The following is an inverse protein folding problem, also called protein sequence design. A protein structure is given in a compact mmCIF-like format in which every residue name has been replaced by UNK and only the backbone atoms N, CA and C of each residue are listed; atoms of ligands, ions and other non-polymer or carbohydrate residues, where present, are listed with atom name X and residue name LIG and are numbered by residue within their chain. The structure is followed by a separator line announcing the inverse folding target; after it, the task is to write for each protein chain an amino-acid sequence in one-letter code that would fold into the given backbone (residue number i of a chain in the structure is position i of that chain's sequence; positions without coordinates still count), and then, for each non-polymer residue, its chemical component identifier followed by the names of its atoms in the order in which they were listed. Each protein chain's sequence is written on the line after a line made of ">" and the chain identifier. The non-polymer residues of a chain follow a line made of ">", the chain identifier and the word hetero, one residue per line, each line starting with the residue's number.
data_IF_591964588200
#
_entry.id   IF_591964588200
#
_cell.length_a   1.000
_cell.length_b   1.000
_cell.length_c   1.000
_cell.angle_alpha   90.00
_cell.angle_beta   90.00
_cell.angle_gamma   90.00
#
_symmetry.space_group_name_H-M   'P 1'
#
loop_
_entity.id
_entity.type
_entity.pdbx_description
1 polymer ?
#
# COMPACT_ATOMS: atom_id res chain seq x y z
N UNK A 1 -16.85 17.37 -1.68
CA UNK A 1 -14.95 17.59 -2.24
C UNK A 1 -15.74 17.69 -3.73
N UNK A 2 -15.01 18.55 -4.40
CA UNK A 2 -15.49 18.82 -5.88
C UNK A 2 -14.47 18.12 -6.75
N UNK A 3 -14.53 16.84 -7.70
CA UNK A 3 -13.76 16.11 -7.91
C UNK A 3 -14.00 16.44 -9.79
N UNK A 4 -12.42 16.54 -10.06
CA UNK A 4 -12.97 17.69 -11.84
C UNK A 4 -11.93 16.48 -12.47
N UNK A 5 -12.50 16.00 -13.67
CA UNK A 5 -11.65 15.01 -14.40
C UNK A 5 -11.38 15.76 -15.40
N UNK A 6 -9.71 16.12 -15.22
CA UNK A 6 -9.11 16.85 -16.53
C UNK A 6 -8.21 15.13 -17.59
N UNK A 7 -8.91 14.51 -17.12
CA UNK A 7 -8.09 13.31 -18.00
C UNK A 7 -9.37 13.60 -19.36
N UNK A 8 -8.51 12.39 -20.26
CA UNK A 8 -9.10 12.34 -21.86
C UNK A 8 -10.15 10.96 -21.88
N UNK A 9 -9.89 10.43 -20.04
CA UNK A 9 -10.57 9.15 -19.90
C UNK A 9 -11.24 9.07 -18.56
N UNK A 10 -12.36 8.05 -18.42
CA UNK A 10 -13.42 7.90 -17.07
C UNK A 10 -11.77 7.90 -16.00
N UNK A 11 -12.73 8.86 -14.50
CA UNK A 11 -11.73 8.25 -13.86
C UNK A 11 -13.31 8.04 -12.63
N UNK A 12 -12.42 7.63 -11.53
CA UNK A 12 -12.91 7.73 -9.77
C UNK A 12 -12.35 7.61 -8.81
N UNK A 13 -12.74 8.03 -7.42
CA UNK A 13 -12.21 8.04 -6.29
C UNK A 13 -12.82 7.43 -5.63
N UNK A 14 -12.03 6.08 -4.95
CA UNK A 14 -12.69 5.58 -4.42
C UNK A 14 -12.52 5.83 -2.65
N UNK A 15 -12.55 5.83 -1.45
CA UNK A 15 -12.25 6.15 -0.16
C UNK A 15 -12.18 4.93 0.88
N UNK A 16 -11.06 4.44 0.78
CA UNK A 16 -10.92 2.55 1.26
C UNK A 16 -11.08 2.63 2.81
N UNK A 17 -11.75 2.23 2.99
CA UNK A 17 -12.44 2.15 4.53
C UNK A 17 -13.37 3.09 5.14
N UNK A 18 -13.52 4.07 4.50
CA UNK A 18 -14.40 4.82 4.89
C UNK A 18 -15.96 3.95 4.35
N UNK A 19 -17.06 4.72 5.45
CA UNK A 19 -18.26 4.14 5.57
C UNK A 19 -19.16 5.14 4.72
N UNK A 20 -19.30 5.35 3.86
CA UNK A 20 -19.83 6.37 3.04
C UNK A 20 -21.20 6.09 2.05
N UNK A 21 -22.48 6.85 1.72
CA UNK A 21 -23.72 6.32 1.17
C UNK A 21 -22.90 5.44 0.13
N UNK A 22 -23.24 4.28 -0.75
CA UNK A 22 -23.15 3.98 -2.17
C UNK A 22 -22.02 4.61 -3.22
N UNK A 23 -23.96 5.43 -3.49
CA UNK A 23 -23.51 6.67 -4.78
C UNK A 23 -22.05 7.24 -4.65
N UNK A 24 -21.53 7.23 -3.05
CA UNK A 24 -20.07 8.14 -2.66
C UNK A 24 -18.91 6.97 -3.06
N UNK A 25 -19.17 5.86 -3.06
CA UNK A 25 -17.80 5.20 -2.71
C UNK A 25 -17.04 4.56 -4.21
N UNK A 26 -17.57 5.35 -5.01
CA UNK A 26 -16.57 5.56 -6.48
C UNK A 26 -15.96 4.35 -7.00
N UNK A 27 -16.98 3.27 -7.13
CA UNK A 27 -16.45 1.97 -8.45
C UNK A 27 -17.20 2.10 -9.24
N UNK A 28 -16.85 2.72 -10.74
CA UNK A 28 -17.12 2.31 -11.72
C UNK A 28 -17.84 1.34 -11.91
N UNK A 29 -19.14 1.52 -12.59
CA UNK A 29 -19.83 -0.08 -13.00
C UNK A 29 -20.77 -1.01 -11.31
N UNK A 30 -20.16 -0.79 -10.69
CA UNK A 30 -21.16 -0.93 -9.45
C UNK A 30 -21.98 0.06 -8.82
N UNK A 31 -21.15 1.17 -8.04
CA UNK A 31 -21.80 2.09 -7.44
C UNK A 31 -22.20 3.53 -7.76
N UNK A 32 -21.59 4.06 -9.23
CA UNK A 32 -21.70 5.12 -9.80
C UNK A 32 -21.42 4.74 -11.33
N UNK A 33 -21.77 5.27 -12.08
CA UNK A 33 -21.34 5.35 -13.63
C UNK A 33 -19.11 5.50 -13.66
N UNK A 34 -18.77 6.16 -12.78
CA UNK A 34 -17.62 6.76 -13.61
C UNK A 34 -17.56 8.67 -13.85
N UNK A 35 -16.71 9.18 -13.29
CA UNK A 35 -16.88 10.65 -13.69
C UNK A 35 -16.07 10.65 -15.05
N UNK A 36 -16.99 11.30 -15.99
CA UNK A 36 -16.13 11.28 -17.04
C UNK A 36 -15.19 12.39 -18.12
N UNK A 37 -14.81 11.75 -18.69
CA UNK A 37 -13.26 13.58 -19.52
C UNK A 37 -14.08 14.49 -19.19
N UNK A 38 -13.21 15.67 -18.56
CA UNK A 38 -13.86 17.07 -18.18
C UNK A 38 -14.89 17.17 -17.14
N UNK A 39 -15.35 15.59 -16.95
CA UNK A 39 -16.71 15.85 -15.82
C UNK A 39 -16.34 16.54 -14.62
N UNK A 40 -17.47 16.70 -13.65
CA UNK A 40 -16.71 16.79 -12.34
C UNK A 40 -18.06 16.23 -11.35
N UNK A 41 -17.72 15.60 -10.29
CA UNK A 41 -18.69 14.62 -9.72
C UNK A 41 -18.21 15.49 -7.83
N UNK A 42 -19.26 16.06 -6.99
CA UNK A 42 -19.07 16.16 -5.56
C UNK A 42 -19.66 15.17 -5.12
N UNK A 43 -18.64 14.53 -4.35
CA UNK A 43 -18.47 13.71 -3.33
C UNK A 43 -18.84 14.68 -1.97
N UNK A 44 -20.16 14.05 -1.26
CA UNK A 44 -20.70 14.64 -0.25
C UNK A 44 -21.05 13.34 0.78
N UNK A 45 -20.85 13.73 1.67
CA UNK A 45 -21.29 12.19 2.85
C UNK A 45 -20.43 12.53 4.07
N UNK A 46 -21.02 12.24 5.54
CA UNK A 46 -20.97 12.34 6.89
C UNK A 46 -19.74 11.28 7.36
N UNK A 47 -18.64 12.04 7.66
CA UNK A 47 -17.38 11.54 8.29
C UNK A 47 -17.60 11.41 9.37
N UNK A 48 -17.63 9.70 9.94
CA UNK A 48 -17.60 9.44 11.52
C UNK A 48 -16.77 8.73 11.76
N UNK A 49 -15.58 8.30 11.50
CA UNK A 49 -14.63 7.15 11.94
C UNK A 49 -13.50 8.46 11.91
N UNK A 50 -12.31 8.14 12.43
CA UNK A 50 -11.53 8.50 12.73
C UNK A 50 -9.97 6.87 12.50
N UNK A 51 -9.04 7.71 12.54
CA UNK A 51 -7.96 6.86 11.83
C UNK A 51 -6.69 7.16 10.89
N UNK A 52 -6.49 6.17 9.98
CA UNK A 52 -5.59 6.14 9.08
C UNK A 52 -6.67 5.40 8.05
N UNK A 53 -6.93 6.21 6.67
CA UNK A 53 -7.42 5.71 5.38
C UNK A 53 -6.36 6.23 4.28
N UNK A 54 -7.21 5.67 3.35
CA UNK A 54 -6.20 6.40 1.76
C UNK A 54 -7.60 6.57 1.07
N UNK A 55 -7.24 7.43 -0.23
CA UNK A 55 -8.03 6.83 -1.64
C UNK A 55 -7.28 6.47 -2.41
N UNK A 56 -8.29 5.96 -3.65
CA UNK A 56 -7.30 5.69 -4.81
C UNK A 56 -8.27 5.83 -5.79
N UNK A 57 -8.11 5.61 -7.28
CA UNK A 57 -8.79 5.70 -8.26
C UNK A 57 -9.07 4.05 -8.26
N UNK A 58 -10.57 3.93 -8.36
CA UNK A 58 -11.35 2.31 -9.23
C UNK A 58 -11.57 2.33 -10.48
N UNK A 59 -11.06 3.21 -11.08
CA UNK A 59 -11.41 3.16 -12.61
C UNK A 59 -9.67 2.66 -13.46
N UNK A 60 -9.91 1.76 -13.91
CA UNK A 60 -9.00 1.04 -14.88
C UNK A 60 -8.18 0.43 -13.64
N UNK A 61 -6.41 1.17 -14.26
CA UNK A 61 -5.13 0.51 -13.61
C UNK A 61 -5.18 2.03 -13.57
N UNK A 62 -5.36 2.61 -12.97
CA UNK A 62 -5.19 4.66 -12.52
C UNK A 62 -4.23 4.25 -11.21
N UNK A 63 -4.70 3.64 -10.22
CA UNK A 63 -4.24 3.29 -9.04
C UNK A 63 -2.75 2.80 -8.87
N UNK A 64 -2.46 2.26 -9.71
CA UNK A 64 -0.80 1.80 -10.15
C UNK A 64 0.04 3.07 -11.02
N UNK A 65 -1.05 3.76 -11.61
CA UNK A 65 -0.03 4.87 -12.31
C UNK A 65 -0.03 6.02 -11.52
N UNK A 66 -0.75 5.81 -9.92
CA UNK A 66 -0.39 6.69 -8.80
C UNK A 66 -1.56 7.56 -8.82
N UNK A 67 -2.46 7.10 -9.23
CA UNK A 67 -3.92 7.88 -8.47
C UNK A 67 -4.25 7.01 -7.10
N UNK A 68 -3.89 8.05 -5.75
CA UNK A 68 -4.09 7.58 -4.74
C UNK A 68 -3.43 8.37 -3.93
N UNK A 69 -3.69 8.30 -2.20
CA UNK A 69 -3.23 9.55 -1.42
C UNK A 69 -3.98 9.08 -0.40
N UNK A 70 -3.50 9.72 0.95
CA UNK A 70 -3.67 9.08 2.41
C UNK A 70 -4.95 10.22 2.80
N UNK A 71 -5.69 9.69 3.76
CA UNK A 71 -6.82 10.09 4.50
C UNK A 71 -6.49 10.16 5.78
N UNK A 72 -6.18 11.18 6.70
CA UNK A 72 -6.09 10.65 8.16
C UNK A 72 -7.37 11.95 8.59
N UNK A 73 -8.41 11.00 9.46
CA UNK A 73 -9.14 11.47 10.20
C UNK A 73 -8.59 11.77 11.90
N UNK A 74 -8.72 12.27 12.34
CA UNK A 74 -8.94 13.11 14.00
C UNK A 74 -9.72 12.69 14.78
N UNK A 75 -9.99 11.97 15.90
CA UNK A 75 -10.91 11.89 16.52
C UNK A 75 -11.67 13.10 16.69
N UNK A 76 -13.18 12.75 17.17
CA UNK A 76 -13.51 14.38 17.63
C UNK A 76 -13.40 14.60 19.26
N UNK A 77 -13.05 13.18 19.82
CA UNK A 77 -12.29 13.17 21.30
C UNK A 77 -10.79 12.94 21.63
N UNK A 78 -10.47 13.27 22.88
CA UNK A 78 -8.94 12.73 22.93
C UNK A 78 -8.42 11.39 22.13
N UNK A 79 -7.54 11.10 21.11
CA UNK A 79 -6.94 9.86 20.56
C UNK A 79 -5.87 9.34 22.02
N UNK A 80 -6.31 8.10 21.96
CA UNK A 80 -6.12 6.98 22.94
C UNK A 80 -4.82 6.69 22.79
N UNK A 81 -4.50 7.33 21.21
CA UNK A 81 -2.73 6.54 21.23
C UNK A 81 -2.16 8.36 21.20
N UNK A 82 -1.08 8.36 22.57
CA UNK A 82 -0.51 9.63 22.54
C UNK A 82 0.52 9.42 21.48
N UNK A 83 1.16 10.47 20.99
CA UNK A 83 2.77 10.79 20.33
C UNK A 83 2.59 12.43 20.27
N UNK A 84 4.03 12.51 20.55
CA UNK A 84 4.37 14.12 20.09
C UNK A 84 4.46 14.27 18.67
N UNK A 85 5.00 13.34 17.71
CA UNK A 85 4.55 13.61 16.39
C UNK A 85 4.09 12.48 15.20
N UNK A 86 3.66 13.24 14.36
CA UNK A 86 2.81 12.09 13.36
C UNK A 86 3.48 12.59 12.19
N UNK A 87 3.96 11.10 11.59
CA UNK A 87 4.19 11.00 9.88
C UNK A 87 3.28 10.13 9.51
N UNK A 88 2.64 10.14 8.26
CA UNK A 88 2.47 9.58 7.15
C UNK A 88 3.62 8.36 6.22
N UNK A 89 3.14 7.44 5.78
CA UNK A 89 4.02 6.43 5.31
C UNK A 89 3.32 5.68 4.68
N UNK A 90 2.96 6.29 3.04
CA UNK A 90 2.34 6.12 2.32
C UNK A 90 3.33 5.16 1.15
N UNK A 91 3.65 3.14 1.12
CA UNK A 91 4.44 1.98 0.59
C UNK A 91 3.28 2.45 -0.83
N UNK A 92 3.84 1.96 -2.27
CA UNK A 92 3.75 1.84 -3.42
C UNK A 92 4.43 1.16 -4.42
N UNK A 93 4.47 0.69 -5.48
CA UNK A 93 5.48 0.54 -6.54
C UNK A 93 5.39 1.55 -7.65
N UNK A 94 6.68 2.09 -8.06
CA UNK A 94 6.63 2.59 -9.43
C UNK A 94 6.90 1.74 -10.80
N UNK A 95 6.30 1.82 -12.08
CA UNK A 95 6.90 0.98 -13.24
C UNK A 95 7.07 2.23 -14.25
N UNK A 96 8.10 2.54 -14.82
CA UNK A 96 8.05 3.03 -16.15
C UNK A 96 7.24 2.73 -17.15
N UNK A 97 6.60 1.03 -17.02
CA UNK A 97 5.85 0.14 -18.07
C UNK A 97 4.77 0.77 -17.57
N UNK A 98 3.10 1.39 -18.78
CA UNK A 98 2.32 1.50 -18.93
C UNK A 98 1.77 -0.18 -17.39
N UNK A 99 0.84 0.32 -16.60
CA UNK A 99 0.02 -0.68 -15.88
C UNK A 99 -0.64 -1.38 -16.67
N UNK A 100 -1.45 -1.02 -17.96
CA UNK A 100 -2.11 -2.13 -18.84
C UNK A 100 -1.10 -2.94 -20.05
N UNK A 101 0.11 -2.40 -19.65
CA UNK A 101 1.36 -3.55 -20.46
C UNK A 101 1.36 -4.77 -19.60
N UNK A 102 1.80 -4.50 -18.20
CA UNK A 102 2.07 -5.23 -17.13
C UNK A 102 0.93 -6.46 -16.94
N UNK A 103 -0.35 -6.05 -16.90
CA UNK A 103 -1.34 -6.85 -16.86
C UNK A 103 -1.84 -7.54 -18.28
N UNK A 104 -1.17 -7.10 -19.19
CA UNK A 104 -1.29 -7.56 -20.45
C UNK A 104 0.12 -8.89 -20.73
N UNK A 105 1.20 -8.41 -19.79
CA UNK A 105 2.42 -9.80 -19.81
C UNK A 105 1.92 -10.83 -18.30
N UNK A 106 0.97 -10.33 -17.90
CA UNK A 106 1.11 -11.29 -16.64
C UNK A 106 -0.31 -12.39 -17.16
N UNK A 107 -1.58 -11.67 -18.31
CA UNK A 107 -2.57 -12.88 -19.07
C UNK A 107 -1.60 -13.98 -20.00
N UNK A 108 -0.56 -13.27 -20.39
CA UNK A 108 0.08 -14.03 -21.59
C UNK A 108 1.37 -15.20 -21.37
N UNK A 109 1.78 -15.21 -19.98
CA UNK A 109 2.66 -15.86 -19.47
C UNK A 109 2.56 -15.93 -17.69
N UNK A 110 2.77 -17.46 -17.25
CA UNK A 110 3.49 -17.55 -15.85
C UNK A 110 5.24 -16.90 -15.96
N UNK A 111 5.18 -16.17 -14.46
CA UNK A 111 6.56 -15.61 -14.48
C UNK A 111 7.01 -14.43 -14.95
N UNK A 112 6.23 -13.92 -16.42
CA UNK A 112 6.72 -13.04 -17.05
C UNK A 112 7.82 -12.00 -16.15
N UNK A 113 7.65 -11.39 -15.42
CA UNK A 113 8.67 -10.66 -14.72
C UNK A 113 9.61 -11.52 -13.31
N UNK A 114 9.58 -12.84 -13.64
CA UNK A 114 10.53 -13.86 -12.65
C UNK A 114 11.96 -14.05 -13.42
N UNK A 115 12.62 -12.73 -13.60
CA UNK A 115 14.18 -13.18 -13.48
C UNK A 115 14.63 -13.91 -12.47
N UNK A 116 14.44 -14.33 -11.44
CA UNK A 116 15.39 -14.84 -10.57
C UNK A 116 15.11 -16.08 -10.54
N UNK A 117 15.43 -16.94 -11.38
CA UNK A 117 15.56 -18.30 -11.30
C UNK A 117 16.43 -19.21 -10.83
N UNK A 118 16.77 -20.18 -10.29
CA UNK A 118 17.46 -21.29 -9.27
C UNK A 118 18.38 -21.62 -10.64
N UNK A 119 19.25 -21.58 -10.23
CA UNK A 119 20.97 -22.04 -11.06
C UNK A 119 21.16 -22.71 -10.29
N UNK A 120 22.18 -23.96 -11.05
CA UNK A 120 23.01 -25.03 -10.16
C UNK A 120 24.35 -24.67 -9.17
N UNK A 121 24.28 -23.25 -9.61
CA UNK A 121 25.33 -22.59 -8.33
C UNK A 121 24.87 -21.63 -7.47
N UNK A 122 23.26 -22.39 -7.45
CA UNK A 122 22.48 -21.08 -6.01
C UNK A 122 23.07 -21.89 -4.91
N UNK A 123 23.66 -21.01 -3.91
CA UNK A 123 23.84 -20.90 -2.27
C UNK A 123 22.11 -20.76 -1.86
N UNK A 124 21.19 -21.78 -2.23
CA UNK A 124 20.14 -21.60 -1.18
C UNK A 124 20.39 -22.90 -0.79
N UNK A 125 20.43 -22.53 1.11
CA UNK A 125 20.00 -23.62 1.85
C UNK A 125 19.20 -24.65 1.68
N UNK A 126 18.32 -25.27 0.74
CA UNK A 126 17.02 -25.74 0.90
C UNK A 126 17.94 -27.09 0.67
N UNK A 127 17.62 -28.35 1.88
CA UNK A 127 17.48 -29.75 1.68
C UNK A 127 16.60 -30.30 0.57
N UNK A 128 16.97 -31.48 -0.05
CA UNK A 128 16.46 -32.19 -1.30
C UNK A 128 14.95 -32.22 -0.81
N UNK A 129 14.43 -32.53 0.42
CA UNK A 129 13.08 -32.81 0.74
C UNK A 129 12.48 -31.16 0.59
N UNK A 130 13.04 -30.31 0.62
CA UNK A 130 12.62 -29.15 0.30
C UNK A 130 12.19 -28.95 -1.39
N UNK A 131 13.45 -29.11 -1.96
CA UNK A 131 13.39 -28.82 -3.34
C UNK A 131 11.99 -29.87 -3.87
N UNK A 132 11.99 -30.75 -3.39
CA UNK A 132 10.78 -31.77 -4.01
C UNK A 132 9.73 -31.12 -3.41
N UNK A 133 9.80 -30.25 -2.62
CA UNK A 133 8.11 -29.99 -1.95
C UNK A 133 7.99 -29.07 -2.95
N UNK A 134 8.53 -28.33 -3.29
CA UNK A 134 8.82 -26.61 -4.38
C UNK A 134 8.30 -27.35 -5.43
N UNK A 135 9.42 -28.40 -6.20
CA UNK A 135 8.59 -28.81 -7.41
C UNK A 135 7.44 -29.54 -7.30
N UNK A 136 6.74 -29.92 -6.64
CA UNK A 136 5.44 -30.46 -6.48
C UNK A 136 4.39 -29.59 -6.39
N UNK A 137 4.90 -28.07 -5.92
CA UNK A 137 3.80 -27.31 -5.48
C UNK A 137 3.90 -25.89 -7.07
N UNK A 138 4.35 -26.94 -8.26
CA UNK A 138 4.13 -26.38 -9.53
C UNK A 138 4.49 -25.02 -10.23
N UNK A 139 4.78 -24.02 -9.08
CA UNK A 139 5.12 -22.71 -8.81
C UNK A 139 6.80 -22.63 -9.75
N UNK A 140 6.97 -21.59 -9.81
CA UNK A 140 8.34 -21.02 -11.01
C UNK A 140 9.28 -21.20 -9.33
N UNK A 141 10.68 -21.82 -9.52
CA UNK A 141 11.48 -21.34 -8.46
C UNK A 141 11.59 -19.71 -8.01
N UNK A 142 11.54 -19.79 -7.02
CA UNK A 142 11.36 -17.99 -6.28
C UNK A 142 10.27 -17.21 -6.70
N UNK A 143 9.24 -18.15 -6.70
CA UNK A 143 7.53 -17.13 -7.22
C UNK A 143 6.83 -16.66 -6.01
N UNK A 144 7.29 -15.76 -5.64
CA UNK A 144 6.41 -15.23 -4.35
C UNK A 144 5.79 -13.75 -5.01
N UNK A 145 6.09 -13.32 -6.29
CA UNK A 145 5.26 -12.12 -6.74
C UNK A 145 5.48 -12.31 -8.19
N UNK A 146 4.13 -11.69 -9.05
CA UNK A 146 3.80 -11.63 -9.91
C UNK A 146 4.83 -10.79 -10.78
N UNK A 147 4.93 -9.65 -10.10
CA UNK A 147 5.66 -8.62 -10.87
C UNK A 147 6.90 -8.33 -9.34
N UNK A 148 8.13 -8.44 -10.07
CA UNK A 148 9.32 -8.31 -9.17
C UNK A 148 10.20 -7.10 -9.52
N UNK A 149 10.85 -6.73 -8.41
CA UNK A 149 11.93 -5.43 -8.40
C UNK A 149 12.94 -5.42 -9.60
N UNK A 150 12.57 -6.12 -11.01
CA UNK A 150 12.91 -6.30 -11.81
C UNK A 150 12.35 -5.12 -12.81
N UNK A 151 11.10 -4.83 -12.47
CA UNK A 151 10.00 -4.11 -13.12
C UNK A 151 9.44 -2.90 -12.20
N UNK A 152 9.17 -3.19 -11.09
CA UNK A 152 9.24 -2.37 -9.54
C UNK A 152 10.01 -1.49 -9.11
N UNK A 153 10.31 -0.41 -8.69
CA UNK A 153 11.01 0.31 -7.80
C UNK A 153 9.74 0.66 -6.74
N UNK A 154 10.01 0.16 -6.10
CA UNK A 154 9.40 0.60 -4.64
C UNK A 154 9.80 2.09 -4.01
N UNK A 155 8.62 2.49 -3.51
CA UNK A 155 8.60 3.56 -3.19
C UNK A 155 7.93 3.42 -1.78
N UNK A 156 8.15 4.70 -0.72
CA UNK A 156 7.61 5.33 0.50
C UNK A 156 7.58 6.97 -0.23
N UNK A 157 6.39 7.47 0.22
CA UNK A 157 5.93 8.56 -0.06
C UNK A 157 6.17 9.37 -1.54
N UNK A 158 6.24 8.37 -2.68
CA UNK A 158 6.99 8.75 -3.74
C UNK A 158 8.19 8.91 -4.05
N UNK A 159 9.55 8.57 -2.85
CA UNK A 159 10.56 8.58 -3.27
C UNK A 159 10.88 6.53 -3.50
N UNK A 160 11.76 6.61 -4.03
CA UNK A 160 12.56 5.48 -3.96
C UNK A 160 14.01 5.32 -2.97
N UNK A 161 14.54 4.18 -3.17
CA UNK A 161 15.42 3.46 -2.20
C UNK A 161 16.44 4.31 -2.22
N UNK A 162 16.85 5.22 -3.23
CA UNK A 162 18.36 6.00 -2.91
C UNK A 162 18.32 7.28 -2.88
N UNK A 163 17.06 7.94 -2.21
CA UNK A 163 16.39 9.20 -2.46
C UNK A 163 16.99 9.70 -0.92
N UNK A 164 16.97 8.88 -0.25
CA UNK A 164 17.27 9.34 1.39
C UNK A 164 16.34 10.04 2.07
N UNK A 165 15.15 9.21 1.87
CA UNK A 165 13.97 9.97 2.69
C UNK A 165 13.95 9.65 4.23
N UNK A 166 14.05 10.97 4.93
CA UNK A 166 14.14 11.50 6.17
C UNK A 166 13.03 11.70 6.87
N UNK A 167 12.74 11.17 8.09
CA UNK A 167 11.47 11.96 9.43
C UNK A 167 12.03 12.91 10.60
N UNK A 168 12.18 13.42 10.53
CA UNK A 168 12.94 14.26 11.46
C UNK A 168 12.65 14.46 12.93
N UNK A 169 13.38 13.93 13.91
CA UNK A 169 12.48 13.57 15.93
C UNK A 169 13.40 14.35 16.50
N UNK A 170 12.95 14.74 17.80
CA UNK A 170 14.10 15.20 18.44
C UNK A 170 14.34 13.53 19.56
N UNK A 171 15.40 13.91 20.45
CA UNK A 171 15.61 12.65 20.93
C UNK A 171 14.54 12.13 22.02
N UNK A 172 13.95 11.27 22.54
CA UNK A 172 13.07 11.11 23.63
C UNK A 172 11.45 11.21 22.75
N UNK A 173 11.23 11.53 21.52
CA UNK A 173 9.51 11.82 20.57
C UNK A 173 9.01 10.34 20.84
N UNK A 174 8.12 10.08 21.05
CA UNK A 174 7.18 9.07 20.53
C UNK A 174 6.36 9.56 19.12
N UNK A 175 6.58 8.75 18.31
CA UNK A 175 6.66 9.30 17.15
C UNK A 175 5.59 7.94 16.25
N UNK A 176 4.33 8.42 16.09
CA UNK A 176 2.83 7.68 15.16
C UNK A 176 3.36 7.78 13.64
N UNK A 177 4.08 6.21 13.50
CA UNK A 177 4.13 6.30 12.14
C UNK A 177 2.13 5.42 11.51
N UNK A 178 2.16 6.27 10.39
CA UNK A 178 0.78 5.63 10.08
C UNK A 178 1.33 5.33 8.46
N UNK A 179 1.35 3.96 8.25
CA UNK A 179 1.53 3.08 7.33
C UNK A 179 0.60 2.70 6.56
N UNK A 180 0.43 3.03 5.66
CA UNK A 180 -0.40 2.94 4.21
C UNK A 180 -0.05 1.91 3.26
N UNK A 181 -0.43 0.72 2.82
CA UNK A 181 0.24 0.35 1.62
C UNK A 181 -0.68 0.41 0.65
N UNK A 182 -0.56 1.50 -0.62
CA UNK A 182 -1.57 2.07 -1.39
C UNK A 182 -0.70 0.92 -2.75
N UNK A 183 0.16 0.15 -2.76
CA UNK A 183 0.55 -0.48 -4.31
C UNK A 183 -0.38 -1.63 -4.56
N UNK A 184 -0.24 -1.82 -6.12
CA UNK A 184 -0.59 -2.41 -6.77
C UNK A 184 -1.09 -3.84 -6.65
N UNK A 185 0.06 -4.14 -5.62
CA UNK A 185 0.05 -6.15 -5.66
C UNK A 185 1.42 -6.65 -4.30
N UNK A 186 2.10 -5.22 -3.66
CA UNK A 186 3.12 -5.75 -3.65
C UNK A 186 2.76 -6.21 -2.16
N UNK A 187 3.22 -7.44 -1.18
CA UNK A 187 3.53 -7.33 0.42
C UNK A 187 4.79 -6.72 0.92
N UNK A 188 4.90 -5.90 1.62
CA UNK A 188 6.26 -5.45 2.55
C UNK A 188 6.37 -5.70 4.03
N UNK A 189 7.31 -5.97 4.26
CA UNK A 189 7.59 -6.29 5.71
C UNK A 189 8.11 -4.89 6.26
N UNK A 190 7.67 -3.91 7.45
CA UNK A 190 8.18 -3.29 7.96
C UNK A 190 9.00 -3.84 9.56
N UNK A 191 10.05 -2.98 9.35
CA UNK A 191 10.38 -2.97 10.39
C UNK A 191 11.73 -1.60 10.36
N UNK A 192 11.94 -1.24 11.38
CA UNK A 192 13.40 -0.24 11.33
C UNK A 192 14.50 -0.57 12.13
N UNK A 193 15.79 -1.29 11.60
CA UNK A 193 16.60 -1.83 12.06
C UNK A 193 17.02 -1.04 13.90
N UNK A 194 17.12 -1.86 14.82
CA UNK A 194 17.98 -1.46 16.06
C UNK A 194 16.62 -0.60 17.08
N UNK A 195 15.14 -0.23 16.20
CA UNK A 195 14.02 0.19 16.85
C UNK A 195 12.83 -0.60 16.91
N UNK A 196 12.84 -1.46 18.11
CA UNK A 196 10.85 -1.59 18.00
C UNK A 196 9.84 -0.98 17.77
N UNK A 197 8.50 -1.43 17.51
CA UNK A 197 7.69 -0.66 17.17
C UNK A 197 6.61 -1.63 18.19
N UNK A 198 5.97 -0.39 17.99
CA UNK A 198 4.24 -0.87 18.83
C UNK A 198 3.27 -0.33 17.86
N UNK A 199 2.40 -1.75 17.25
CA UNK A 199 1.27 -1.23 16.77
C UNK A 199 -0.04 -1.21 17.54
N UNK A 200 -0.50 -0.09 17.54
CA UNK A 200 -1.69 0.83 17.97
C UNK A 200 -2.99 1.01 16.96
N UNK A 201 -3.17 0.49 15.84
CA UNK A 201 -4.25 0.52 15.18
C UNK A 201 -3.87 0.10 13.81
N UNK A 202 -5.08 -0.83 13.06
CA UNK A 202 -4.93 -1.34 11.63
C UNK A 202 -6.40 -1.30 11.46
N UNK A 203 -6.32 -0.78 10.16
CA UNK A 203 -7.35 -0.29 9.11
C UNK A 203 -8.62 1.00 10.07
N UNK A 204 -7.90 1.65 10.44
CA UNK A 204 -8.42 2.78 11.27
C UNK A 204 -9.51 2.54 12.73
N UNK A 205 -8.64 0.91 12.95
CA UNK A 205 -9.28 1.02 13.92
C UNK A 205 -8.58 0.86 15.52
N UNK A 206 -8.55 1.62 16.71
CA UNK A 206 -7.50 1.08 17.60
C UNK A 206 -7.65 -0.40 18.22
N UNK A 207 -6.26 -0.86 17.95
CA UNK A 207 -5.94 -2.17 18.59
C UNK A 207 -5.57 -2.54 20.18
N UNK A 208 -5.54 -3.76 20.92
CA UNK A 208 -4.85 -3.62 22.07
C UNK A 208 -3.35 -3.73 21.27
N UNK A 209 -1.94 -2.77 22.05
CA UNK A 209 -0.72 -2.66 21.62
C UNK A 209 -0.47 -3.65 21.43
N UNK A 210 0.41 -4.23 20.67
CA UNK A 210 1.47 -5.09 20.03
C UNK A 210 3.03 -5.24 20.05
N UNK A 211 3.89 -5.03 20.32
CA UNK A 211 5.20 -4.98 20.41
C UNK A 211 5.62 -5.68 19.25
N UNK A 212 6.48 -5.39 18.36
CA UNK A 212 6.61 -6.15 17.14
C UNK A 212 7.78 -5.51 16.20
N UNK A 213 9.33 -6.26 16.00
CA UNK A 213 10.55 -5.99 15.52
C UNK A 213 9.94 -5.73 14.20
N UNK A 214 9.22 -6.46 13.90
CA UNK A 214 9.14 -6.73 11.84
C UNK A 214 7.39 -7.34 11.80
N UNK A 215 6.53 -6.84 11.18
CA UNK A 215 5.34 -7.12 10.30
C UNK A 215 5.70 -7.07 8.66
N UNK A 216 4.65 -7.74 8.32
CA UNK A 216 3.96 -8.03 7.05
C UNK A 216 2.42 -7.15 6.89
N UNK A 217 2.69 -6.05 6.06
CA UNK A 217 1.58 -5.75 5.48
C UNK A 217 1.14 -5.85 4.35
N UNK A 218 -0.04 -6.52 4.29
CA UNK A 218 -0.76 -6.68 2.86
C UNK A 218 -1.22 -5.31 2.03
N UNK A 219 -1.67 -5.57 1.03
CA UNK A 219 -2.14 -5.06 -0.13
C UNK A 219 -3.15 -3.85 0.45
N UNK A 220 -3.53 -2.88 0.40
CA UNK A 220 -4.45 -1.82 0.69
C UNK A 220 -4.70 -1.87 2.51
N UNK A 221 -4.07 -2.78 3.62
CA UNK A 221 -4.31 -2.61 5.02
C UNK A 221 -3.43 -1.39 5.35
N UNK A 222 -3.91 -0.98 6.49
CA UNK A 222 -3.71 0.53 6.98
C UNK A 222 -2.96 -0.31 8.24
N UNK A 223 -1.39 0.49 8.73
CA UNK A 223 -0.66 0.33 10.50
C UNK A 223 -0.84 1.67 10.96
N UNK A 224 -1.01 1.92 12.19
CA UNK A 224 -0.32 2.98 12.84
C UNK A 224 0.56 2.11 14.00
N UNK A 225 1.96 2.87 13.56
CA UNK A 225 2.68 2.17 15.00
C UNK A 225 3.56 3.60 15.92
N UNK A 226 3.66 2.89 17.26
CA UNK A 226 4.29 3.87 17.86
C UNK A 226 5.57 3.94 18.18
N UNK A 227 6.83 4.78 18.27
CA UNK A 227 7.64 4.61 17.62
C UNK A 227 8.41 5.34 19.10
N UNK A 228 9.79 4.79 19.72
CA UNK A 228 10.33 6.01 20.93
C UNK A 228 12.00 5.89 19.88
N UNK A 229 12.06 6.88 18.95
CA UNK A 229 13.71 6.60 18.56
C UNK A 229 14.94 7.95 19.69
N UNK A 230 15.62 6.80 19.89
CA UNK A 230 16.87 7.89 20.92
C UNK A 230 17.29 9.42 20.56
#
# INVERSE_FOLDING_TARGET
>A
LNITNTLDTDTSIHWHGLLVPFQMDGVPGISFPGIPAGGTFTATFPVRQSGTYWWHSHAGLQEQAGHYGPIVIDPAGPDPVQADREYVLLLSEFSPLSPHTIFEKLKKGEGYFNYQQTSWTDDYPLTGKQRREWAKMRMMPTDISDVTGSTYTYLVNGHGPKEGMEFAFNPGERVRLRIINGSAMTLFNIRIPGLPMTVVAADGQNVRPVDTDEFQIGVAETYDVVIEPG
#
